data_IF_830918956575
#
_entry.id   IF_830918956575
#
_cell.length_a   1.000
_cell.length_b   1.000
_cell.length_c   1.000
_cell.angle_alpha   90.00
_cell.angle_beta   90.00
_cell.angle_gamma   90.00
#
_symmetry.space_group_name_H-M   'P 1'
#
loop_
_entity.id
_entity.type
_entity.pdbx_description
1 polymer ?
#
# COMPACT_ATOMS: atom_id res chain seq x y z
N UNK A 1 -6.46 4.27 -16.60
CA UNK A 1 -7.54 2.76 -16.70
C UNK A 1 -6.49 1.61 -15.89
N UNK A 2 -6.67 0.56 -15.23
CA UNK A 2 -5.99 -0.34 -14.69
C UNK A 2 -5.21 -1.23 -15.81
N UNK A 3 -6.07 -1.52 -16.93
CA UNK A 3 -5.30 -2.56 -17.96
C UNK A 3 -4.00 -1.66 -18.62
N UNK A 4 -4.50 -0.61 -19.15
CA UNK A 4 -2.88 0.50 -19.59
C UNK A 4 -2.04 0.40 -18.34
N UNK A 5 -2.57 0.17 -16.96
CA UNK A 5 -1.51 0.60 -16.00
C UNK A 5 -0.52 -0.65 -15.73
N UNK A 6 -1.09 -1.98 -16.36
CA UNK A 6 -0.78 -3.21 -15.80
C UNK A 6 0.02 -3.45 -17.20
N UNK A 7 0.33 -2.98 -18.43
CA UNK A 7 0.92 -2.89 -19.74
C UNK A 7 2.09 -2.15 -19.18
N UNK A 8 1.80 -1.06 -18.77
CA UNK A 8 3.27 0.33 -18.44
C UNK A 8 4.14 -0.63 -17.42
N UNK A 9 3.51 -1.12 -16.45
CA UNK A 9 4.25 -1.77 -15.23
C UNK A 9 4.90 -3.38 -15.84
N UNK A 10 4.08 -3.73 -16.91
CA UNK A 10 4.71 -5.09 -17.30
C UNK A 10 5.77 -4.24 -18.13
N UNK A 11 5.99 -3.40 -18.86
CA UNK A 11 6.76 -3.01 -19.87
C UNK A 11 8.36 -2.30 -18.48
N UNK A 12 8.12 -1.77 -18.13
CA UNK A 12 8.81 -1.27 -16.79
C UNK A 12 9.54 -2.78 -16.16
N UNK A 13 8.75 -3.28 -15.89
CA UNK A 13 9.56 -5.00 -15.46
C UNK A 13 10.33 -5.24 -16.22
N UNK A 14 10.14 -5.19 -17.14
CA UNK A 14 11.27 -5.77 -18.73
C UNK A 14 12.40 -5.07 -18.88
N UNK A 15 12.22 -3.46 -18.62
CA UNK A 15 13.13 -2.52 -18.81
C UNK A 15 14.19 -2.42 -17.86
N UNK A 16 13.96 -2.70 -16.48
CA UNK A 16 14.48 -2.98 -15.42
C UNK A 16 15.41 -4.18 -15.41
N UNK A 17 14.80 -5.10 -16.22
CA UNK A 17 15.27 -6.68 -15.61
C UNK A 17 14.60 -7.61 -14.65
N UNK A 18 13.19 -7.26 -14.02
CA UNK A 18 12.35 -7.90 -13.01
C UNK A 18 12.85 -7.04 -11.99
N UNK A 19 12.88 -5.99 -11.83
CA UNK A 19 13.00 -4.86 -10.38
C UNK A 19 12.63 -4.30 -9.68
N UNK A 20 11.16 -4.26 -10.36
CA UNK A 20 10.30 -3.84 -9.78
C UNK A 20 9.41 -4.12 -8.71
N UNK A 21 8.65 -3.85 -7.84
CA UNK A 21 7.23 -3.55 -7.18
C UNK A 21 6.49 -2.61 -7.15
N UNK A 22 4.97 -3.19 -7.65
CA UNK A 22 3.71 -2.42 -7.34
C UNK A 22 3.35 -2.05 -5.74
N UNK A 23 3.92 -0.91 -4.94
CA UNK A 23 2.99 -0.35 -3.76
C UNK A 23 2.09 0.41 -3.97
N UNK A 24 0.93 0.05 -3.78
CA UNK A 24 -0.66 0.59 -3.98
C UNK A 24 -1.17 0.97 -2.45
N UNK A 25 -1.43 2.11 -3.03
CA UNK A 25 -1.81 2.99 -1.65
C UNK A 25 -3.12 3.53 -2.24
N UNK A 26 -4.35 4.01 -1.35
CA UNK A 26 -5.88 3.85 -1.52
C UNK A 26 -5.52 5.55 -1.13
N UNK A 27 -6.05 6.20 -1.54
CA UNK A 27 -5.86 7.77 -1.81
C UNK A 27 -6.95 8.08 -0.08
N UNK A 28 -6.19 8.77 0.81
CA UNK A 28 -7.02 9.05 2.10
C UNK A 28 -8.28 10.11 1.96
N UNK A 29 -8.60 11.14 0.61
CA UNK A 29 -9.35 12.25 0.72
C UNK A 29 -9.77 11.73 -1.45
N UNK A 30 -11.10 12.47 -1.70
CA UNK A 30 -11.10 12.57 -2.64
C UNK A 30 -9.88 13.39 -3.42
N UNK A 31 -9.74 13.71 -4.64
CA UNK A 31 -8.86 14.64 -5.04
C UNK A 31 -9.28 15.14 -7.00
N UNK A 32 -10.28 15.99 -6.51
CA UNK A 32 -11.38 16.72 -7.79
C UNK A 32 -9.65 17.26 -8.85
N UNK A 33 -9.18 17.18 -8.78
CA UNK A 33 -7.71 17.59 -9.64
C UNK A 33 -7.17 16.99 -10.14
N UNK A 34 -7.26 15.83 -10.12
CA UNK A 34 -7.40 14.15 -10.98
C UNK A 34 -8.50 13.78 -10.83
N UNK A 35 -9.41 14.03 -11.07
CA UNK A 35 -10.54 13.39 -11.41
C UNK A 35 -10.95 12.12 -10.29
N UNK A 36 -10.78 12.44 -9.11
CA UNK A 36 -11.51 11.27 -8.61
C UNK A 36 -12.24 12.23 -7.14
N UNK A 37 -13.52 11.56 -7.67
CA UNK A 37 -14.65 12.42 -6.56
C UNK A 37 -15.23 11.43 -5.28
N UNK A 38 -13.99 10.45 -5.03
CA UNK A 38 -14.64 9.45 -4.59
C UNK A 38 -14.46 9.64 -2.82
N UNK A 39 -15.53 10.50 -2.35
CA UNK A 39 -15.71 10.62 -0.62
C UNK A 39 -15.46 9.59 0.50
N UNK A 40 -16.38 8.32 -0.06
CA UNK A 40 -16.41 7.40 0.79
C UNK A 40 -15.50 6.55 1.31
N UNK A 41 -14.60 5.85 2.10
CA UNK A 41 -13.38 5.79 2.30
C UNK A 41 -13.75 3.98 2.09
N UNK A 42 -14.64 3.14 2.42
CA UNK A 42 -15.06 2.07 1.84
C UNK A 42 -15.08 2.04 0.31
N UNK A 43 -15.69 2.61 -0.56
CA UNK A 43 -15.39 2.43 -1.56
C UNK A 43 -14.08 2.53 -2.34
N UNK A 44 -13.93 3.85 -1.60
CA UNK A 44 -12.05 3.84 -2.46
C UNK A 44 -11.68 2.37 -2.18
N UNK A 45 -11.73 2.02 -1.16
CA UNK A 45 -10.85 0.59 -1.03
C UNK A 45 -11.42 -0.75 -1.69
N UNK A 46 -12.56 -0.62 -2.20
CA UNK A 46 -13.28 -1.65 -2.86
C UNK A 46 -12.83 -1.20 -4.65
N UNK A 47 -12.96 0.02 -4.90
CA UNK A 47 -12.20 0.43 -6.08
C UNK A 47 -11.03 0.49 -6.23
N UNK A 48 -10.20 0.45 -5.35
CA UNK A 48 -8.91 -0.60 -5.53
C UNK A 48 -8.57 -1.63 -5.43
N UNK A 49 -9.24 -2.75 -4.53
CA UNK A 49 -9.40 -4.13 -5.25
C UNK A 49 -10.24 -4.32 -6.34
N UNK A 50 -11.15 -3.41 -6.90
CA UNK A 50 -11.17 -4.01 -8.55
C UNK A 50 -10.09 -3.61 -9.59
N UNK A 51 -9.53 -2.21 -8.91
CA UNK A 51 -8.36 -2.18 -10.01
C UNK A 51 -6.91 -3.35 -9.79
N UNK A 52 -6.92 -3.65 -8.42
CA UNK A 52 -5.75 -4.48 -8.53
C UNK A 52 -6.16 -5.88 -9.22
N UNK A 53 -7.74 -6.62 -9.05
CA UNK A 53 -8.01 -7.39 -9.84
C UNK A 53 -7.36 -7.69 -11.44
N UNK A 54 -7.98 -6.38 -11.86
CA UNK A 54 -7.90 -6.43 -13.22
C UNK A 54 -6.67 -6.20 -13.66
N UNK A 55 -5.46 -5.41 -12.68
CA UNK A 55 -4.04 -5.36 -12.99
C UNK A 55 -3.22 -6.86 -13.18
N UNK A 56 -3.55 -7.63 -11.62
CA UNK A 56 -3.28 -9.26 -11.93
C UNK A 56 -3.99 -10.18 -12.83
N UNK A 57 -5.21 -9.76 -13.37
CA UNK A 57 -5.63 -10.62 -14.46
C UNK A 57 -5.37 -10.25 -16.27
N UNK A 58 -4.71 -8.96 -16.16
CA UNK A 58 -3.69 -8.37 -17.07
C UNK A 58 -2.91 -9.22 -17.30
N UNK A 59 -1.71 -9.15 -16.18
CA UNK A 59 -0.61 -10.05 -16.16
C UNK A 59 -0.41 -11.65 -16.14
N UNK A 60 -1.94 -12.15 -15.87
CA UNK A 60 -1.56 -13.48 -15.65
C UNK A 60 -2.58 -14.36 -16.61
N UNK A 61 -3.63 -13.65 -17.00
CA UNK A 61 -4.41 -14.52 -17.90
C UNK A 61 -3.64 -14.43 -19.15
N UNK A 62 -3.37 -15.73 -19.91
CA UNK A 62 -3.62 -16.07 -21.31
C UNK A 62 -4.21 -16.08 -22.15
N UNK A 63 -5.41 -15.71 -21.43
CA UNK A 63 -6.38 -15.50 -22.75
C UNK A 63 -7.05 -13.82 -22.20
N UNK A 64 -7.82 -13.14 -23.48
CA UNK A 64 -8.61 -12.05 -23.06
C UNK A 64 -9.90 -12.37 -22.08
N UNK A 65 -10.17 -11.35 -21.59
CA UNK A 65 -11.36 -11.49 -20.12
C UNK A 65 -12.01 -9.98 -20.42
N UNK A 66 -13.74 -10.59 -20.07
CA UNK A 66 -13.98 -9.15 -19.72
C UNK A 66 -14.00 -9.14 -17.90
N UNK A 67 -14.38 -8.30 -17.80
CA UNK A 67 -14.29 -7.59 -16.52
C UNK A 67 -15.78 -6.71 -16.05
N UNK A 68 -16.84 -7.09 -15.40
CA UNK A 68 -18.16 -6.37 -14.40
C UNK A 68 -17.63 -5.93 -13.28
N UNK A 69 -17.31 -4.80 -12.88
CA UNK A 69 -17.57 -4.22 -11.33
C UNK A 69 -17.88 -3.25 -11.22
N UNK A 70 -18.35 -2.44 -9.98
CA UNK A 70 -18.84 -1.69 -9.65
C UNK A 70 -18.12 0.05 -10.27
N UNK A 71 -16.64 0.03 -10.47
CA UNK A 71 -16.15 0.69 -10.61
C UNK A 71 -15.60 0.70 -12.17
N UNK A 72 -15.17 -0.88 -12.86
CA UNK A 72 -14.53 -0.54 -13.79
C UNK A 72 -15.56 -2.01 -14.85
N UNK A 73 -15.75 -1.57 -15.83
CA UNK A 73 -15.94 -2.13 -17.58
C UNK A 73 -15.27 -2.66 -18.34
N UNK A 74 -14.48 -3.73 -17.95
CA UNK A 74 -13.59 -4.23 -19.09
C UNK A 74 -14.29 -5.21 -20.11
N UNK A 75 -13.85 -5.21 -21.24
CA UNK A 75 -14.46 -5.88 -22.86
C UNK A 75 -13.03 -6.52 -23.28
N UNK A 76 -12.85 -7.63 -23.51
CA UNK A 76 -12.04 -8.25 -24.39
C UNK A 76 -10.25 -7.60 -23.65
N UNK A 77 -9.99 -7.53 -22.53
CA UNK A 77 -9.14 -6.74 -21.89
C UNK A 77 -7.62 -8.36 -22.09
N UNK A 78 -7.06 -7.83 -22.40
CA UNK A 78 -5.93 -8.60 -23.11
C UNK A 78 -4.53 -7.87 -23.09
N UNK A 79 -3.38 -8.10 -22.69
CA UNK A 79 -2.10 -8.02 -22.53
C UNK A 79 -0.89 -9.00 -23.33
N UNK A 80 -0.54 -9.15 -24.51
CA UNK A 80 0.60 -10.11 -25.17
C UNK A 80 2.11 -9.82 -24.50
N UNK A 81 2.29 -8.61 -23.53
CA UNK A 81 3.28 -8.54 -22.94
C UNK A 81 2.95 -8.86 -21.75
N UNK A 82 3.56 -9.83 -21.09
CA UNK A 82 3.41 -10.28 -19.49
C UNK A 82 4.74 -9.42 -18.93
N UNK A 83 4.53 -9.21 -17.94
CA UNK A 83 5.73 -9.31 -16.64
C UNK A 83 6.80 -10.52 -16.74
N UNK A 84 7.85 -9.53 -17.01
CA UNK A 84 9.13 -10.50 -16.65
C UNK A 84 9.67 -11.22 -15.63
N UNK A 85 9.02 -10.82 -14.42
CA UNK A 85 8.81 -11.24 -13.01
C UNK A 85 7.60 -12.54 -12.91
N UNK A 86 7.64 -13.78 -12.62
CA UNK A 86 6.96 -14.73 -12.15
C UNK A 86 6.54 -15.05 -10.87
N UNK A 87 5.18 -15.34 -10.86
CA UNK A 87 3.72 -15.27 -11.57
C UNK A 87 3.55 -13.84 -11.98
N UNK A 88 3.68 -12.99 -11.25
CA UNK A 88 3.61 -11.21 -11.52
C UNK A 88 4.61 -10.34 -11.10
N UNK A 89 4.55 -9.28 -11.27
CA UNK A 89 5.31 -8.08 -10.43
C UNK A 89 4.75 -8.08 -8.84
N UNK A 90 5.78 -8.02 -8.13
CA UNK A 90 5.32 -8.50 -6.81
C UNK A 90 4.49 -7.27 -6.26
N UNK A 91 3.16 -7.37 -5.28
CA UNK A 91 2.41 -5.84 -5.08
C UNK A 91 2.59 -6.07 -3.40
N UNK A 92 2.93 -4.69 -3.01
CA UNK A 92 2.99 -4.54 -1.51
C UNK A 92 1.89 -3.31 -1.85
N UNK A 93 0.87 -3.44 -0.45
CA UNK A 93 -0.13 -2.78 0.09
C UNK A 93 0.16 -2.15 1.76
N UNK A 94 -0.40 -1.43 2.14
CA UNK A 94 -0.27 -0.75 3.25
C UNK A 94 -1.87 -0.20 3.81
N UNK A 95 -2.02 0.31 4.88
CA UNK A 95 -2.93 0.80 5.73
C UNK A 95 -3.82 0.16 6.62
N UNK A 96 -4.14 0.88 8.13
CA UNK A 96 -3.75 -0.06 9.42
C UNK A 96 -5.72 -0.07 9.92
N UNK A 97 -6.43 0.06 8.70
CA UNK A 97 -7.98 -0.22 8.69
C UNK A 97 -8.33 -1.40 8.45
N UNK A 98 -9.43 -1.96 8.68
CA UNK A 98 -9.76 -3.30 9.00
C UNK A 98 -10.22 -3.81 6.98
N UNK A 99 -10.91 -3.00 6.33
CA UNK A 99 -11.00 -2.91 4.65
C UNK A 99 -9.69 -2.97 4.03
N UNK A 100 -8.22 -2.37 4.68
CA UNK A 100 -7.26 -2.07 4.51
C UNK A 100 -6.73 -3.68 4.00
N UNK A 101 -7.09 -4.81 5.47
CA UNK A 101 -6.40 -6.13 5.45
C UNK A 101 -7.09 -7.03 4.78
N UNK A 102 -8.27 -6.82 4.80
CA UNK A 102 -9.26 -7.40 3.36
C UNK A 102 -8.50 -7.40 2.28
N UNK A 103 -7.96 -6.21 1.59
CA UNK A 103 -7.53 -5.99 0.16
C UNK A 103 -6.33 -6.51 0.47
N UNK A 104 -5.49 -6.14 1.33
CA UNK A 104 -3.95 -7.22 1.60
C UNK A 104 -4.06 -8.23 1.50
N UNK A 105 -5.04 -9.36 1.85
CA UNK A 105 -4.88 -10.60 1.75
C UNK A 105 -5.10 -11.43 0.39
N UNK A 106 -6.18 -10.68 -0.04
CA UNK A 106 -6.58 -11.45 -1.24
C UNK A 106 -5.02 -10.70 -2.73
N UNK A 107 -4.64 -9.26 -2.54
CA UNK A 107 -3.91 -8.77 -3.48
C UNK A 107 -2.29 -8.54 -3.37
N UNK A 108 -1.98 -8.75 -1.74
CA UNK A 108 -0.76 -8.16 -1.65
C UNK A 108 0.25 -9.26 -1.50
N UNK A 109 1.51 -9.02 -2.07
CA UNK A 109 2.42 -9.97 -1.79
C UNK A 109 3.20 -9.78 -0.24
N UNK A 110 3.19 -8.60 -0.20
CA UNK A 110 3.63 -7.45 0.92
C UNK A 110 2.73 -7.16 1.85
N UNK A 111 2.50 -7.28 2.74
CA UNK A 111 1.74 -5.73 4.01
C UNK A 111 3.07 -5.04 4.40
N UNK A 112 2.47 -3.77 4.25
CA UNK A 112 3.41 -2.58 4.60
C UNK A 112 2.78 -1.79 5.73
N UNK A 113 3.70 -1.68 6.48
CA UNK A 113 3.05 -0.60 8.03
C UNK A 113 4.23 -0.11 8.30
N UNK A 114 4.06 1.06 9.31
CA UNK A 114 5.21 1.65 9.82
C UNK A 114 5.57 1.04 11.30
N UNK A 115 6.89 1.39 11.61
CA UNK A 115 7.05 1.24 12.72
C UNK A 115 6.59 1.78 14.32
N UNK A 116 5.71 0.91 14.80
CA UNK A 116 5.41 1.36 16.21
C UNK A 116 5.45 0.42 16.69
N UNK A 117 5.69 0.92 18.41
CA UNK A 117 5.62 0.09 19.26
C UNK A 117 5.33 -1.32 19.48
N UNK A 118 6.22 -2.37 19.82
CA UNK A 118 6.51 -3.52 19.87
C UNK A 118 5.11 -4.43 20.14
N UNK A 119 4.10 -4.16 20.99
CA UNK A 119 2.85 -4.18 21.63
C UNK A 119 1.59 -4.16 19.98
N UNK A 120 1.92 -2.56 19.82
CA UNK A 120 1.16 -2.23 18.36
C UNK A 120 1.17 -3.12 17.20
N UNK A 121 2.66 -3.34 17.05
CA UNK A 121 3.12 -3.64 15.97
C UNK A 121 2.32 -5.32 16.08
N UNK A 122 2.49 -5.91 16.76
CA UNK A 122 2.16 -7.46 17.27
C UNK A 122 0.48 -6.99 16.94
N UNK A 123 0.00 -6.61 17.51
CA UNK A 123 -1.69 -6.60 17.13
C UNK A 123 -1.92 -5.94 15.60
N UNK A 124 -1.30 -5.51 14.67
CA UNK A 124 -1.42 -5.14 13.55
C UNK A 124 -1.07 -6.35 12.47
N UNK A 125 -0.26 -7.27 12.87
CA UNK A 125 0.13 -8.64 12.34
C UNK A 125 -0.73 -9.55 12.51
N UNK A 126 -1.18 -9.81 13.85
CA UNK A 126 -2.53 -10.70 14.71
C UNK A 126 -3.35 -10.36 13.22
N UNK A 127 -4.40 -9.16 13.33
CA UNK A 127 -5.24 -8.38 12.39
C UNK A 127 -5.10 -9.32 11.31
N UNK A 128 -4.08 -9.28 10.31
CA UNK A 128 -3.77 -9.44 9.20
C UNK A 128 -3.39 -11.00 9.14
N UNK A 129 -2.86 -11.57 9.85
CA UNK A 129 -3.19 -12.89 9.95
C UNK A 129 -4.51 -13.55 10.11
N UNK A 130 -4.90 -13.28 10.97
CA UNK A 130 -6.71 -13.42 11.03
C UNK A 130 -7.61 -13.12 10.01
N UNK A 131 -7.21 -11.73 9.63
CA UNK A 131 -7.82 -11.69 8.08
C UNK A 131 -7.53 -12.63 6.79
N UNK A 132 -6.04 -13.29 6.86
CA UNK A 132 -5.78 -14.18 6.01
C UNK A 132 -6.59 -15.79 5.81
N UNK A 133 -6.63 -15.85 7.46
CA UNK A 133 -7.11 -17.30 8.02
C UNK A 133 -8.37 -17.45 7.72
N UNK A 134 -9.53 -16.64 7.57
CA UNK A 134 -10.94 -15.94 7.55
C UNK A 134 -11.47 -16.37 5.79
N UNK A 135 -10.07 -16.28 5.41
CA UNK A 135 -10.87 -15.54 3.77
C UNK A 135 -9.90 -17.15 3.36
N UNK A 136 -9.46 -17.76 3.55
CA UNK A 136 -8.41 -19.28 3.40
C UNK A 136 -7.35 -19.13 2.72
N UNK A 137 -6.55 -18.21 3.00
CA UNK A 137 -5.39 -17.96 2.24
C UNK A 137 -4.51 -17.55 2.89
N UNK A 138 -3.10 -17.95 2.11
CA UNK A 138 -1.61 -17.51 3.01
C UNK A 138 -1.66 -16.39 3.36
N UNK A 139 -1.16 -15.79 3.97
CA UNK A 139 -0.97 -14.32 4.67
C UNK A 139 0.40 -13.59 3.86
N UNK A 140 -0.40 -12.23 3.42
CA UNK A 140 1.38 -11.88 2.80
C UNK A 140 2.53 -11.58 3.68
N UNK A 141 3.39 -11.55 3.47
CA UNK A 141 4.90 -11.19 3.91
C UNK A 141 4.75 -9.96 4.59
N UNK A 142 5.54 -9.60 5.76
CA UNK A 142 5.56 -8.34 7.07
C UNK A 142 6.84 -7.04 5.89
N UNK A 143 6.22 -6.34 5.44
CA UNK A 143 7.19 -4.99 5.42
C UNK A 143 7.45 -4.02 6.13
N UNK A 144 8.35 -4.18 7.12
CA UNK A 144 8.16 -2.80 8.32
C UNK A 144 9.14 -1.80 7.83
N UNK A 145 8.61 -0.38 7.88
CA UNK A 145 9.42 0.81 7.53
C UNK A 145 9.92 1.26 8.66
N UNK A 146 10.89 1.68 9.60
CA UNK A 146 11.17 1.90 10.07
C UNK A 146 12.25 3.24 9.98
N UNK A 147 12.62 4.52 10.55
CA UNK A 147 13.63 5.36 10.96
C UNK A 147 14.83 4.95 11.55
N UNK A 148 15.58 4.27 10.89
CA UNK A 148 17.16 4.33 12.17
C UNK A 148 18.14 5.84 11.81
N UNK A 149 17.85 6.09 13.63
CA UNK A 149 19.05 7.28 13.92
C UNK A 149 20.64 6.42 14.58
N UNK A 150 21.38 6.23 13.75
CA UNK A 150 22.10 5.14 14.19
C UNK A 150 23.26 6.49 14.53
N UNK A 151 24.37 5.69 15.54
CA UNK A 151 25.43 6.52 15.95
C UNK A 151 26.77 5.82 16.57
N UNK A 152 27.71 6.36 16.33
CA UNK A 152 28.73 5.23 17.29
C UNK A 152 28.31 5.40 18.78
N UNK A 153 27.59 5.85 19.61
CA UNK A 153 27.65 5.73 20.64
C UNK A 153 25.97 5.77 20.85
N UNK A 154 25.24 5.41 22.26
CA UNK A 154 23.67 5.51 22.21
C UNK A 154 23.39 7.28 22.12
N UNK A 155 24.03 7.82 23.05
CA UNK A 155 24.09 9.10 23.46
C UNK A 155 24.38 9.94 21.85
N UNK A 156 25.14 9.55 20.81
CA UNK A 156 25.17 10.16 19.77
C UNK A 156 23.78 10.00 19.11
N UNK A 157 23.59 8.91 19.37
CA UNK A 157 22.00 8.68 18.47
C UNK A 157 21.07 9.09 18.72
N UNK A 158 20.41 9.52 20.20
CA UNK A 158 19.88 9.88 20.72
C UNK A 158 20.31 11.76 20.37
N UNK A 159 21.32 12.27 20.62
CA UNK A 159 21.58 13.87 20.30
C UNK A 159 20.89 13.98 18.79
N UNK A 160 21.31 13.03 18.08
CA UNK A 160 21.10 13.23 16.43
C UNK A 160 19.38 13.79 16.34
N UNK A 161 18.68 12.38 16.96
CA UNK A 161 17.11 12.21 16.98
C UNK A 161 16.91 13.19 17.42
N UNK A 162 17.15 14.21 18.75
CA UNK A 162 16.09 15.65 19.32
C UNK A 162 16.81 16.83 18.46
N UNK A 163 17.97 16.31 17.66
CA UNK A 163 18.18 17.86 16.42
C UNK A 163 17.30 17.58 15.62
N UNK A 164 17.38 16.69 14.79
CA UNK A 164 16.34 16.06 13.71
C UNK A 164 14.54 16.95 14.38
N UNK A 165 14.33 16.64 15.69
CA UNK A 165 13.22 16.95 16.31
C UNK A 165 13.16 18.31 16.24
N UNK A 166 14.11 19.01 16.99
CA UNK A 166 14.20 20.58 16.78
C UNK A 166 14.57 21.09 15.64
N UNK A 167 14.85 20.71 14.42
CA UNK A 167 15.09 21.33 13.05
C UNK A 167 13.53 20.75 12.55
N UNK A 168 12.84 19.90 12.85
CA UNK A 168 11.53 19.53 12.35
C UNK A 168 10.15 20.66 13.00
N UNK A 169 10.76 21.03 14.31
CA UNK A 169 10.24 21.81 15.13
C UNK A 169 9.91 23.09 14.86
N UNK A 170 11.56 23.91 13.71
CA UNK A 170 11.67 25.09 13.67
C UNK A 170 10.99 24.98 12.13
N UNK A 171 11.16 23.85 11.69
CA UNK A 171 11.01 23.87 9.85
C UNK A 171 9.05 23.58 9.14
N UNK A 172 8.49 23.04 10.39
CA UNK A 172 7.06 22.71 10.33
C UNK A 172 5.94 24.09 10.27
N UNK A 173 5.74 23.62 8.95
CA UNK A 173 4.57 24.61 8.61
C UNK A 173 3.07 23.79 8.26
N UNK A 174 2.01 23.86 9.09
CA UNK A 174 1.16 23.69 9.42
C UNK A 174 0.20 23.70 7.99
N UNK A 175 -0.03 22.57 7.54
CA UNK A 175 -1.12 22.63 6.19
C UNK A 175 -2.77 22.40 6.53
N UNK A 176 -3.11 23.23 6.51
CA UNK A 176 -4.55 23.21 6.66
C UNK A 176 -5.37 22.56 6.18
N UNK A 177 -6.29 21.74 6.99
CA UNK A 177 -7.31 20.55 5.81
C UNK A 177 -6.59 19.20 5.41
N UNK A 178 -5.24 19.32 5.77
CA UNK A 178 -4.83 18.02 5.58
C UNK A 178 -5.18 16.78 6.43
N UNK A 179 -6.77 15.97 6.10
CA UNK A 179 -6.79 14.89 6.39
C UNK A 179 -5.48 13.87 7.38
N UNK A 180 -5.48 13.44 8.37
CA UNK A 180 -4.80 12.45 9.08
C UNK A 180 -5.10 10.75 8.96
N UNK A 181 -4.38 10.07 8.14
CA UNK A 181 -4.65 8.86 8.08
C UNK A 181 -4.33 7.80 9.24
N UNK A 182 -5.39 6.60 9.16
CA UNK A 182 -5.48 5.98 10.54
C UNK A 182 -3.96 5.69 11.55
N UNK A 183 -2.87 5.32 10.40
CA UNK A 183 -1.72 4.89 10.99
C UNK A 183 -0.83 6.46 11.38
N UNK A 184 -1.27 7.59 11.31
CA UNK A 184 -0.77 8.52 11.45
C UNK A 184 -1.22 9.06 13.37
N UNK A 185 -2.78 8.46 13.20
CA UNK A 185 -3.44 8.53 14.78
C UNK A 185 -2.45 7.72 15.07
N UNK A 186 -2.48 6.60 15.33
CA UNK A 186 -1.54 5.43 15.87
C UNK A 186 -0.26 6.13 16.43
N UNK A 187 0.64 6.38 15.85
CA UNK A 187 1.75 6.96 16.00
C UNK A 187 1.87 8.19 16.99
N UNK A 188 0.79 8.75 16.40
CA UNK A 188 0.87 10.33 17.39
C UNK A 188 0.37 9.92 19.01
N UNK A 189 -0.84 9.03 18.83
CA UNK A 189 -1.39 8.14 20.20
C UNK A 189 -0.21 7.41 21.22
N UNK A 190 0.43 7.15 20.08
CA UNK A 190 1.84 5.98 20.69
C UNK A 190 2.98 7.03 21.60
N UNK A 191 3.01 8.29 20.81
CA UNK A 191 4.03 9.64 21.07
C UNK A 191 3.74 9.91 22.65
N UNK A 192 2.40 9.72 22.83
CA UNK A 192 1.49 10.87 24.43
C UNK A 192 2.00 9.83 25.34
N UNK A 193 2.06 8.38 25.50
CA UNK A 193 2.15 7.99 26.12
C UNK A 193 3.47 7.32 26.63
#
# INVERSE_FOLDING_TARGET
APTLAARSFATLDHVTGGRIRLHAITGITAEPQYGDYLVDKDARYARTGEYLDIVRRTWTSDQPFDYEGKYFTIKGGFSPIKPLQAPHIPISFGGSSDAAYHIAVRHADLYAFWGEPLVDAKEQVAKLHAAAAAAGVASPRISLSVRLIVGPTEEIAWQRAHDIVGALKKNYQAVPGRVQGTGTQRLLAAAER
#
